data_IF_886370925502
#
_entry.id   IF_886370925502
#
_cell.length_a   1.000
_cell.length_b   1.000
_cell.length_c   1.000
_cell.angle_alpha   90.00
_cell.angle_beta   90.00
_cell.angle_gamma   90.00
#
_symmetry.space_group_name_H-M   'P 1'
#
loop_
_entity.id
_entity.type
_entity.pdbx_description
1 polymer ?
#
# COMPACT_ATOMS: atom_id res chain seq x y z
N UNK A 1 11.62 32.74 -7.45
CA UNK A 1 11.92 31.42 -8.25
C UNK A 1 12.48 30.48 -6.87
N UNK A 2 12.46 28.93 -7.02
CA UNK A 2 13.07 28.36 -6.46
C UNK A 2 14.44 27.39 -7.20
N UNK A 3 15.47 27.50 -6.59
CA UNK A 3 16.60 27.04 -7.01
C UNK A 3 16.59 25.52 -6.91
N UNK A 4 16.01 25.12 -6.72
CA UNK A 4 15.46 23.48 -7.17
C UNK A 4 14.13 22.57 -7.51
N UNK A 5 14.00 24.24 -8.00
CA UNK A 5 12.47 23.58 -9.19
C UNK A 5 12.14 22.43 -9.47
N UNK A 6 13.41 21.82 -10.56
CA UNK A 6 13.81 20.94 -11.30
C UNK A 6 14.36 19.70 -10.74
N UNK A 7 14.42 19.31 -9.24
CA UNK A 7 15.02 18.30 -8.92
C UNK A 7 14.48 17.34 -9.18
N UNK A 8 15.54 16.25 -10.05
CA UNK A 8 15.36 14.77 -10.57
C UNK A 8 14.19 14.71 -11.55
N UNK A 9 14.60 16.22 -12.43
CA UNK A 9 13.62 16.07 -13.92
C UNK A 9 14.31 14.99 -14.95
N UNK A 10 13.30 14.29 -15.27
CA UNK A 10 13.20 12.82 -15.86
C UNK A 10 13.49 13.41 -17.35
N UNK A 11 13.65 14.37 -17.84
CA UNK A 11 14.01 14.80 -19.22
C UNK A 11 15.31 15.56 -19.44
N UNK A 12 16.30 15.53 -17.95
CA UNK A 12 17.55 16.42 -17.93
C UNK A 12 18.58 15.28 -17.05
N UNK A 13 19.86 15.41 -17.55
CA UNK A 13 20.96 14.66 -17.25
C UNK A 13 21.11 14.87 -15.36
N UNK A 14 21.12 13.59 -14.78
CA UNK A 14 21.32 14.11 -13.00
C UNK A 14 22.28 14.95 -12.78
N UNK A 15 22.00 15.39 -11.54
CA UNK A 15 22.58 16.35 -10.99
C UNK A 15 23.19 15.67 -9.79
N UNK A 16 24.81 15.81 -9.93
CA UNK A 16 25.38 14.53 -8.70
C UNK A 16 24.39 15.78 -6.87
N UNK A 17 24.62 16.46 -6.89
CA UNK A 17 24.11 16.97 -5.66
C UNK A 17 22.64 16.99 -5.81
N UNK A 18 21.64 16.35 -6.81
CA UNK A 18 20.00 16.26 -6.41
C UNK A 18 20.38 14.70 -6.03
N UNK A 19 21.33 13.62 -6.81
CA UNK A 19 21.31 12.54 -6.14
C UNK A 19 22.11 12.47 -4.49
N UNK A 20 22.86 12.92 -4.49
CA UNK A 20 23.38 13.10 -2.59
C UNK A 20 22.15 13.86 -1.34
N UNK A 21 21.68 14.88 -2.20
CA UNK A 21 20.10 15.06 -1.04
C UNK A 21 19.34 14.06 -1.20
N UNK A 22 19.24 13.51 -2.34
CA UNK A 22 18.22 12.20 -2.20
C UNK A 22 18.66 11.34 -1.11
N UNK A 23 19.27 10.64 -1.51
CA UNK A 23 20.64 9.57 -0.42
C UNK A 23 20.82 10.15 1.17
N UNK A 24 20.71 11.20 1.56
CA UNK A 24 20.52 11.78 2.78
C UNK A 24 19.30 11.52 3.27
N UNK A 25 18.05 12.02 2.37
CA UNK A 25 16.40 11.96 2.43
C UNK A 25 16.28 10.44 2.93
N UNK A 26 16.47 9.67 1.73
CA UNK A 26 16.63 7.76 1.70
C UNK A 26 17.00 7.41 3.27
N UNK A 27 18.04 8.14 3.36
CA UNK A 27 18.92 7.54 4.62
C UNK A 27 18.34 7.46 6.08
N UNK A 28 17.82 8.92 6.50
CA UNK A 28 16.70 9.02 7.24
C UNK A 28 15.16 8.45 7.46
N UNK A 29 14.76 7.93 6.30
CA UNK A 29 13.40 7.62 5.94
C UNK A 29 14.01 6.53 6.26
N UNK A 30 15.09 5.51 6.36
CA UNK A 30 15.11 3.97 6.52
C UNK A 30 15.64 4.19 8.05
N UNK A 31 16.63 4.97 8.49
CA UNK A 31 16.88 4.86 10.07
C UNK A 31 15.67 5.49 10.34
N UNK A 32 14.56 6.06 10.54
CA UNK A 32 12.82 6.41 11.27
C UNK A 32 12.52 5.00 10.92
N UNK A 33 12.38 4.50 10.03
CA UNK A 33 11.92 2.80 9.90
C UNK A 33 12.22 1.74 10.59
N UNK A 34 13.37 1.82 10.54
CA UNK A 34 14.69 0.93 11.61
C UNK A 34 13.86 0.90 12.90
N UNK A 35 13.95 2.16 13.13
CA UNK A 35 13.66 2.80 14.79
C UNK A 35 12.10 2.46 15.28
N UNK A 36 11.49 2.41 14.10
CA UNK A 36 10.13 2.45 14.56
C UNK A 36 9.98 0.86 14.31
N UNK A 37 9.90 -0.06 13.83
CA UNK A 37 10.09 -1.56 13.82
C UNK A 37 10.79 -2.12 15.34
N UNK A 38 12.31 -1.79 15.63
CA UNK A 38 12.22 -1.86 16.76
C UNK A 38 11.77 -1.62 17.56
N UNK A 39 11.72 -0.15 18.06
CA UNK A 39 10.61 0.15 18.98
C UNK A 39 9.36 -1.10 19.30
N UNK A 40 8.49 -1.25 18.47
CA UNK A 40 7.58 -1.99 18.38
C UNK A 40 7.68 -3.80 18.47
N UNK A 41 8.89 -3.80 18.38
CA UNK A 41 9.13 -5.66 18.51
C UNK A 41 9.86 -5.88 19.39
N UNK A 42 10.64 -5.33 20.03
CA UNK A 42 11.92 -4.85 21.28
C UNK A 42 12.67 -6.26 21.16
N UNK A 43 12.67 -6.97 22.16
CA UNK A 43 13.78 -8.19 22.48
C UNK A 43 13.37 -9.07 21.24
N UNK A 44 12.19 -9.08 20.53
CA UNK A 44 11.90 -9.73 19.80
C UNK A 44 12.63 -10.39 18.70
N UNK A 45 13.50 -9.01 18.08
CA UNK A 45 13.87 -8.96 16.68
C UNK A 45 15.94 -9.56 16.76
N UNK A 46 16.10 -10.27 16.33
CA UNK A 46 16.78 -11.28 15.95
C UNK A 46 18.28 -9.93 16.11
N UNK A 47 18.71 -9.76 16.92
CA UNK A 47 20.23 -8.49 16.65
C UNK A 47 21.48 -8.55 15.73
N UNK A 48 21.54 -10.34 15.90
CA UNK A 48 22.56 -10.93 14.74
C UNK A 48 22.74 -11.32 13.64
N UNK A 49 20.99 -10.51 13.44
CA UNK A 49 20.42 -10.84 11.63
C UNK A 49 20.15 -8.98 11.43
N UNK A 50 20.11 -8.47 11.59
CA UNK A 50 19.65 -6.99 11.72
C UNK A 50 19.94 -6.48 10.64
N UNK A 51 21.29 -6.31 9.88
CA UNK A 51 22.02 -6.23 8.44
C UNK A 51 20.47 -6.73 7.58
N UNK A 52 20.85 -8.09 7.84
CA UNK A 52 19.87 -8.91 6.97
C UNK A 52 18.41 -8.73 6.49
N UNK A 53 17.83 -8.45 8.21
CA UNK A 53 16.53 -7.93 8.11
C UNK A 53 16.33 -6.51 7.60
N UNK A 54 16.93 -5.87 7.55
CA UNK A 54 16.53 -3.94 7.13
C UNK A 54 17.45 -3.87 5.80
N UNK A 55 17.39 -5.00 5.48
CA UNK A 55 18.39 -5.01 3.49
C UNK A 55 17.32 -4.44 2.73
N UNK A 56 15.98 -4.45 3.14
CA UNK A 56 14.89 -4.66 1.64
C UNK A 56 14.65 -6.06 1.46
N UNK A 57 15.02 -6.94 1.85
CA UNK A 57 14.55 -8.21 1.54
C UNK A 57 13.61 -8.50 1.93
N UNK A 58 12.66 -9.53 1.18
CA UNK A 58 11.24 -10.43 1.67
C UNK A 58 11.27 -11.45 2.34
N UNK A 59 10.59 -11.89 3.03
CA UNK A 59 10.63 -12.82 4.38
C UNK A 59 9.10 -14.07 4.40
N UNK A 60 9.12 -14.68 4.26
CA UNK A 60 8.35 -15.96 3.89
C UNK A 60 7.90 -16.62 5.51
N UNK A 61 6.25 -15.68 5.44
CA UNK A 61 5.82 -16.86 7.02
C UNK A 61 6.81 -17.04 7.95
N UNK A 62 6.98 -18.34 8.04
CA UNK A 62 7.89 -19.09 8.95
C UNK A 62 9.46 -18.03 9.33
N UNK A 63 10.21 -17.69 8.26
CA UNK A 63 11.47 -16.80 8.38
C UNK A 63 11.05 -15.36 9.16
N UNK A 64 9.92 -14.97 8.87
CA UNK A 64 9.45 -13.32 9.30
C UNK A 64 9.36 -14.06 11.21
N UNK A 65 8.70 -15.25 11.68
CA UNK A 65 8.30 -15.23 12.76
C UNK A 65 10.18 -15.53 13.44
N UNK A 66 10.81 -16.29 12.60
CA UNK A 66 12.00 -16.52 13.23
C UNK A 66 13.28 -15.69 13.50
N UNK A 67 13.31 -14.48 12.40
CA UNK A 67 13.62 -13.43 13.02
C UNK A 67 13.28 -12.22 13.63
N UNK A 68 11.91 -12.83 14.29
CA UNK A 68 11.19 -11.45 15.24
C UNK A 68 10.12 -10.67 14.68
N UNK A 69 9.79 -10.35 13.41
CA UNK A 69 8.97 -9.56 12.59
C UNK A 69 7.56 -9.87 13.00
N UNK A 70 7.17 -11.59 12.64
CA UNK A 70 5.71 -11.73 13.20
C UNK A 70 5.70 -12.29 14.30
N UNK A 71 4.33 -12.77 15.03
CA UNK A 71 4.19 -13.66 15.96
C UNK A 71 3.61 -15.08 15.77
N UNK A 72 2.94 -14.90 14.86
CA UNK A 72 2.90 -16.43 14.21
C UNK A 72 2.05 -16.33 12.75
N UNK A 73 1.94 -17.84 12.22
CA UNK A 73 0.85 -18.34 11.18
C UNK A 73 -0.51 -18.06 11.79
N UNK A 74 -1.28 -17.18 10.48
CA UNK A 74 -3.08 -17.98 11.19
C UNK A 74 -3.49 -16.86 10.21
N UNK A 75 -4.73 -17.52 10.03
CA UNK A 75 -5.76 -16.86 9.01
C UNK A 75 -7.02 -15.45 10.20
N UNK A 76 -7.39 -14.51 9.19
CA UNK A 76 -7.80 -13.24 10.37
C UNK A 76 -9.00 -13.79 10.83
N UNK A 77 -10.01 -14.90 10.49
CA UNK A 77 -10.84 -15.46 11.26
C UNK A 77 -10.61 -16.19 12.40
N UNK A 78 -8.96 -17.04 12.53
CA UNK A 78 -8.50 -17.53 13.61
C UNK A 78 -7.92 -16.71 14.41
N UNK A 79 -7.66 -16.18 14.65
CA UNK A 79 -6.86 -14.88 14.96
C UNK A 79 -8.23 -13.88 15.78
N UNK A 80 -8.89 -13.36 14.74
CA UNK A 80 -10.16 -12.43 15.66
C UNK A 80 -10.71 -13.55 16.29
N UNK A 81 -10.91 -14.36 16.53
CA UNK A 81 -11.79 -15.47 17.91
C UNK A 81 -11.10 -16.08 18.23
N UNK A 82 -9.48 -15.93 17.87
CA UNK A 82 -9.03 -16.28 19.64
C UNK A 82 -8.68 -14.92 19.91
N UNK A 83 -8.40 -14.06 19.41
CA UNK A 83 -8.69 -12.60 20.11
C UNK A 83 -9.61 -11.62 21.10
N UNK A 84 -10.79 -11.71 20.32
CA UNK A 84 -11.67 -11.29 20.72
C UNK A 84 -13.18 -11.79 20.32
N UNK A 85 -12.78 -13.45 20.64
CA UNK A 85 -13.91 -14.42 20.95
C UNK A 85 -14.75 -14.70 19.99
N UNK A 86 -15.57 -16.19 20.35
CA UNK A 86 -16.18 -16.90 19.31
C UNK A 86 -17.47 -15.59 18.33
N UNK A 87 -17.88 -15.17 18.97
CA UNK A 87 -19.04 -13.69 18.39
C UNK A 87 -18.98 -12.85 17.68
N UNK A 88 -16.80 -12.87 18.36
CA UNK A 88 -16.54 -11.61 16.97
C UNK A 88 -16.57 -11.54 15.84
N UNK A 89 -17.24 -10.53 15.04
CA UNK A 89 -17.58 -10.63 13.55
C UNK A 89 -16.80 -9.64 12.91
N UNK A 90 -16.23 -9.94 11.91
CA UNK A 90 -15.27 -9.34 10.68
C UNK A 90 -16.17 -8.10 10.13
N UNK A 91 -16.28 -7.20 9.94
CA UNK A 91 -16.84 -6.01 9.33
C UNK A 91 -16.20 -5.06 8.18
N UNK A 92 -16.24 -6.20 7.35
CA UNK A 92 -14.96 -5.22 6.14
C UNK A 92 -16.05 -4.16 5.72
N UNK A 93 -15.59 -3.18 5.58
CA UNK A 93 -15.70 -1.41 5.33
C UNK A 93 -15.40 -1.54 4.25
N UNK A 94 -16.03 -1.34 2.93
CA UNK A 94 -15.93 -1.27 1.40
C UNK A 94 -16.70 0.23 0.94
N UNK A 95 -16.27 0.61 -0.01
CA UNK A 95 -16.82 2.01 -0.68
C UNK A 95 -18.21 2.10 -0.66
N UNK A 96 -19.41 3.19 -0.63
CA UNK A 96 -20.35 3.28 -0.07
C UNK A 96 -20.86 3.19 -1.63
N UNK A 97 -21.40 2.17 -1.95
CA UNK A 97 -22.47 2.09 -3.34
C UNK A 97 -23.37 2.71 -3.42
N UNK A 98 -23.35 3.53 -4.42
CA UNK A 98 -24.72 4.25 -5.03
C UNK A 98 -26.46 3.21 -4.98
N UNK A 99 -27.05 3.58 -4.66
CA UNK A 99 -28.12 2.83 -4.86
C UNK A 99 -28.67 2.09 -6.41
N UNK A 100 -28.02 2.48 -7.25
CA UNK A 100 -28.33 2.23 -8.43
C UNK A 100 -27.36 1.35 -8.62
N UNK A 101 -26.25 1.44 -8.45
CA UNK A 101 -24.61 0.32 -8.43
C UNK A 101 -25.34 -0.73 -7.95
N UNK A 102 -25.75 -0.84 -6.56
CA UNK A 102 -26.26 -2.41 -6.32
C UNK A 102 -27.40 -2.28 -6.47
N UNK A 103 -28.49 -1.83 -7.13
CA UNK A 103 -29.21 -2.71 -7.76
C UNK A 103 -29.14 -3.50 -8.98
N UNK A 104 -27.68 -2.92 -9.54
CA UNK A 104 -27.65 -3.14 -11.10
C UNK A 104 -26.32 -4.37 -10.90
N UNK A 105 -25.92 -4.51 -9.77
CA UNK A 105 -24.67 -5.18 -9.41
C UNK A 105 -25.41 -6.93 -8.67
N UNK A 106 -26.64 -6.47 -8.38
CA UNK A 106 -27.39 -7.86 -7.61
C UNK A 106 -27.77 -8.87 -8.87
N UNK A 107 -27.93 -8.30 -9.98
CA UNK A 107 -28.26 -8.90 -11.20
C UNK A 107 -27.05 -9.15 -12.79
N UNK A 108 -26.05 -8.73 -12.21
CA UNK A 108 -25.38 -9.26 -13.17
C UNK A 108 -23.91 -10.03 -12.63
N UNK A 109 -23.37 -11.16 -13.13
CA UNK A 109 -22.38 -11.92 -12.58
C UNK A 109 -20.99 -10.83 -12.88
N UNK A 110 -19.82 -10.65 -11.59
CA UNK A 110 -19.12 -9.91 -11.81
C UNK A 110 -17.79 -9.67 -12.83
N UNK A 111 -17.85 -10.17 -13.83
CA UNK A 111 -16.99 -10.02 -15.18
C UNK A 111 -17.24 -9.10 -16.41
N UNK A 112 -18.01 -8.75 -16.45
CA UNK A 112 -18.98 -8.06 -18.19
C UNK A 112 -18.96 -6.93 -18.18
N UNK A 113 -18.93 -5.88 -17.73
CA UNK A 113 -19.06 -4.72 -17.46
C UNK A 113 -18.43 -4.11 -16.22
N UNK A 114 -16.96 -3.59 -16.88
CA UNK A 114 -16.24 -2.59 -15.72
C UNK A 114 -17.26 -1.13 -16.12
N UNK A 115 -18.00 -1.06 -15.04
CA UNK A 115 -18.82 0.32 -14.93
C UNK A 115 -18.23 1.27 -15.17
N UNK A 116 -16.69 1.18 -14.54
CA UNK A 116 -16.22 2.41 -14.51
C UNK A 116 -15.55 2.81 -16.11
N UNK A 117 -15.05 1.82 -16.25
CA UNK A 117 -14.69 2.43 -17.93
C UNK A 117 -15.97 2.67 -18.85
N UNK A 118 -17.66 2.11 -18.48
CA UNK A 118 -18.69 2.81 -19.14
C UNK A 118 -18.87 4.11 -18.58
N UNK A 119 -18.78 4.81 -17.24
CA UNK A 119 -18.40 5.75 -16.98
C UNK A 119 -17.87 6.82 -17.64
N UNK A 120 -16.51 6.47 -17.80
CA UNK A 120 -15.41 7.26 -18.35
C UNK A 120 -15.96 7.49 -19.84
N UNK A 121 -16.22 6.34 -20.49
CA UNK A 121 -17.12 6.78 -22.09
C UNK A 121 -17.84 7.76 -21.76
N UNK A 122 -18.87 7.80 -21.28
CA UNK A 122 -19.74 8.70 -20.56
C UNK A 122 -19.93 9.98 -21.05
N UNK A 123 -18.80 10.14 -20.20
CA UNK A 123 -18.14 11.28 -19.61
C UNK A 123 -17.46 12.02 -21.08
N UNK A 124 -16.27 11.18 -21.09
CA UNK A 124 -15.61 11.56 -22.70
C UNK A 124 -17.11 11.58 -23.98
N UNK A 125 -17.62 10.63 -24.06
CA UNK A 125 -18.83 11.25 -24.84
C UNK A 125 -19.55 12.61 -24.74
N UNK A 126 -19.64 12.84 -23.51
CA UNK A 126 -20.20 14.18 -22.79
C UNK A 126 -19.18 15.24 -23.02
N UNK A 127 -18.34 14.87 -22.96
CA UNK A 127 -17.27 16.37 -23.31
C UNK A 127 -16.66 16.71 -24.92
N UNK A 128 -16.94 15.52 -25.26
CA UNK A 128 -16.88 15.34 -26.89
C UNK A 128 -17.80 16.11 -27.38
N UNK A 129 -19.29 15.91 -27.16
CA UNK A 129 -20.87 16.79 -27.58
C UNK A 129 -20.28 18.52 -27.36
N UNK A 130 -19.79 18.55 -26.32
CA UNK A 130 -19.41 20.13 -26.01
C UNK A 130 -19.01 21.04 -27.25
N UNK A 131 -18.07 19.77 -27.79
CA UNK A 131 -17.39 20.50 -29.21
C UNK A 131 -17.50 20.03 -30.28
N UNK A 132 -19.09 19.37 -30.49
CA UNK A 132 -19.86 19.24 -31.42
C UNK A 132 -19.55 18.00 -32.29
N UNK A 133 -18.83 16.72 -31.79
CA UNK A 133 -18.77 15.61 -32.78
C UNK A 133 -19.19 14.61 -31.77
#
# INVERSE_FOLDING_TARGET
SGKSKSFLDPFKAEKKEDIERLKIIQEQIHENFISYVKNRRGLKIKKNQETEIFSGLFWVGQKAIDLGLADEIGSIHDIIKQRFGKKAKIKIIDQKKSFIQRRLSSSLPNSIIDTDRAIEKLEEKALWSRYGL
#
